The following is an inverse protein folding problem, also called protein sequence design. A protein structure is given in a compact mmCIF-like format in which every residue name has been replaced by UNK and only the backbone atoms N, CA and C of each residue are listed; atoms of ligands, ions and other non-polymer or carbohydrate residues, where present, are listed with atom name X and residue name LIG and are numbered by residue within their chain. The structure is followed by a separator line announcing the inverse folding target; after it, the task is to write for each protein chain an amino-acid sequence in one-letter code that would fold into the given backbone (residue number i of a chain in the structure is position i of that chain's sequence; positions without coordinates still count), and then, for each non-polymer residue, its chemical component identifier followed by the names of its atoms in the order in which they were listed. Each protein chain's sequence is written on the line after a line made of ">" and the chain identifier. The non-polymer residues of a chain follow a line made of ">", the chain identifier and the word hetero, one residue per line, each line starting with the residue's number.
data_IF_238625302442
#
_entry.id   IF_238625302442
#
_cell.length_a   1.000
_cell.length_b   1.000
_cell.length_c   1.000
_cell.angle_alpha   90.00
_cell.angle_beta   90.00
_cell.angle_gamma   90.00
#
_symmetry.space_group_name_H-M   'P 1'
#
loop_
_entity.id
_entity.type
_entity.pdbx_description
1 polymer ?
#
# COMPACT_ATOMS: atom_id res chain seq x y z
N UNK A 1 -10.80 32.24 3.74
CA UNK A 1 -10.48 31.49 4.93
C UNK A 1 -11.39 29.97 3.82
N UNK A 2 -10.08 28.91 3.41
CA UNK A 2 -10.60 27.85 2.75
C UNK A 2 -11.50 27.17 4.03
N UNK A 3 -12.60 26.15 3.76
CA UNK A 3 -12.76 25.69 4.43
C UNK A 3 -12.77 23.99 3.88
N UNK A 4 -11.73 23.46 4.59
CA UNK A 4 -11.08 22.62 4.18
C UNK A 4 -12.12 21.45 4.78
N UNK A 5 -12.53 20.53 3.91
CA UNK A 5 -13.41 18.88 4.63
C UNK A 5 -12.06 17.84 4.46
N UNK A 6 -12.32 17.24 5.89
CA UNK A 6 -10.80 16.45 6.32
C UNK A 6 -11.57 14.64 6.29
N UNK A 7 -11.65 13.95 5.73
CA UNK A 7 -11.67 12.27 6.11
C UNK A 7 -10.24 11.54 6.33
N UNK A 8 -10.99 11.12 7.61
CA UNK A 8 -9.86 10.21 8.49
C UNK A 8 -10.44 8.76 7.79
N UNK A 9 -9.66 7.56 8.00
CA UNK A 9 -10.05 6.08 8.66
C UNK A 9 -9.00 5.70 10.06
N UNK A 10 -9.53 5.34 10.84
CA UNK A 10 -9.20 5.47 12.46
C UNK A 10 -9.61 3.97 12.10
N UNK A 11 -8.24 3.25 13.31
CA UNK A 11 -8.51 1.81 13.83
C UNK A 11 -8.66 0.69 12.65
N UNK A 12 -8.82 0.75 11.61
CA UNK A 12 -8.87 0.00 10.37
C UNK A 12 -7.47 -1.45 10.77
N UNK A 13 -8.41 -2.50 10.76
CA UNK A 13 -7.58 -4.03 10.99
C UNK A 13 -7.11 -4.41 9.02
N UNK A 14 -6.22 -4.89 8.74
CA UNK A 14 -5.62 -5.29 8.14
C UNK A 14 -6.24 -6.82 8.17
N UNK A 15 -7.10 -7.28 7.05
CA UNK A 15 -7.38 -8.82 6.48
C UNK A 15 -6.35 -9.83 7.10
N UNK A 16 -7.18 -10.87 6.99
CA UNK A 16 -6.44 -12.58 7.90
C UNK A 16 -5.21 -12.30 6.31
N UNK A 17 -5.91 -12.28 4.91
CA UNK A 17 -5.11 -12.71 4.29
C UNK A 17 -3.29 -11.75 3.95
N UNK A 18 -3.39 -10.67 4.22
CA UNK A 18 -2.41 -9.31 4.21
C UNK A 18 -1.62 -10.17 5.74
N UNK A 19 -2.55 -9.99 6.73
CA UNK A 19 -1.98 -10.67 8.14
C UNK A 19 -0.85 -11.73 7.78
N UNK A 20 -1.27 -12.97 6.89
CA UNK A 20 -0.68 -14.22 7.09
C UNK A 20 0.18 -13.77 5.85
N UNK A 21 -0.07 -13.11 4.56
CA UNK A 21 1.18 -13.05 3.73
C UNK A 21 2.16 -12.25 4.03
N UNK A 22 2.48 -11.62 5.33
CA UNK A 22 3.41 -10.35 6.05
C UNK A 22 3.97 -11.44 6.81
N UNK A 23 3.27 -12.14 7.90
CA UNK A 23 3.62 -13.19 8.51
C UNK A 23 4.71 -14.32 7.84
N UNK A 24 4.34 -15.06 6.34
CA UNK A 24 5.27 -15.93 5.74
C UNK A 24 6.33 -15.35 4.75
N UNK A 25 6.08 -14.04 4.33
CA UNK A 25 7.10 -12.84 4.24
C UNK A 25 7.70 -12.72 4.96
N UNK A 26 8.00 -12.63 6.30
CA UNK A 26 9.17 -12.44 7.46
C UNK A 26 9.60 -13.55 8.15
N UNK A 27 8.63 -14.62 8.14
CA UNK A 27 9.16 -16.01 9.15
C UNK A 27 9.57 -16.58 8.11
N UNK A 28 8.57 -17.38 7.20
CA UNK A 28 9.29 -18.35 5.90
C UNK A 28 9.71 -18.05 4.62
N UNK A 29 10.94 -17.21 5.10
CA UNK A 29 11.69 -16.65 3.78
C UNK A 29 13.02 -16.07 4.57
N UNK A 30 13.79 -16.11 4.29
CA UNK A 30 15.43 -15.86 5.15
C UNK A 30 16.24 -14.72 3.71
N UNK A 31 15.85 -14.91 2.60
CA UNK A 31 16.99 -13.93 1.41
C UNK A 31 15.99 -13.27 0.93
N UNK A 32 16.32 -11.74 1.16
CA UNK A 32 15.51 -10.71 0.56
C UNK A 32 15.19 -10.88 -0.85
N UNK A 33 16.08 -11.16 -1.87
CA UNK A 33 15.47 -11.25 -3.31
C UNK A 33 14.63 -12.14 -3.18
N UNK A 34 14.15 -13.58 -2.69
CA UNK A 34 13.50 -13.84 -2.59
C UNK A 34 12.01 -13.54 -2.36
N UNK A 35 12.26 -12.54 -1.01
CA UNK A 35 11.04 -11.70 -0.74
C UNK A 35 10.24 -10.68 -2.01
N UNK A 36 11.11 -10.08 -2.58
CA UNK A 36 11.03 -9.20 -3.13
C UNK A 36 10.75 -10.18 -5.13
N UNK A 37 11.02 -11.42 -5.36
CA UNK A 37 10.48 -12.00 -6.46
C UNK A 37 8.77 -12.21 -5.41
N UNK A 38 8.35 -12.63 -5.01
CA UNK A 38 7.12 -12.79 -4.47
C UNK A 38 6.19 -10.93 -4.35
N UNK A 39 7.28 -9.73 -3.85
CA UNK A 39 6.12 -8.46 -3.63
C UNK A 39 6.20 -8.15 -5.33
N UNK A 40 6.74 -8.78 -6.25
CA UNK A 40 6.85 -8.45 -7.88
C UNK A 40 5.61 -8.34 -8.42
N UNK A 41 4.51 -9.38 -8.00
CA UNK A 41 3.43 -10.00 -8.19
C UNK A 41 2.25 -9.23 -7.26
N UNK A 42 3.22 -8.25 -5.83
CA UNK A 42 1.93 -7.82 -5.10
C UNK A 42 1.66 -6.47 -5.71
N UNK A 43 0.17 -6.09 -5.95
CA UNK A 43 -0.10 -4.97 -6.28
C UNK A 43 -1.10 -5.24 -5.26
N UNK A 44 -1.39 -3.21 -4.13
CA UNK A 44 -2.58 -3.02 -3.91
C UNK A 44 -2.99 -1.61 -4.74
N UNK A 45 -4.38 -1.65 -4.77
CA UNK A 45 -5.34 -0.60 -5.57
C UNK A 45 -6.19 0.05 -4.62
N UNK A 46 -5.66 1.40 -4.42
CA UNK A 46 -6.71 2.28 -3.44
C UNK A 46 -7.67 2.97 -4.39
N UNK A 47 -8.93 2.89 -4.28
CA UNK A 47 -9.43 4.12 -4.75
C UNK A 47 -10.44 4.44 -4.28
N UNK A 48 -10.42 5.82 -4.05
CA UNK A 48 -11.70 6.59 -3.10
C UNK A 48 -12.49 7.41 -4.38
N UNK A 49 -14.05 6.78 -3.94
CA UNK A 49 -14.70 7.71 -5.10
C UNK A 49 -16.06 8.21 -3.97
N UNK A 50 -16.19 9.51 -4.89
CA UNK A 50 -17.77 10.22 -4.70
C UNK A 50 -18.47 8.74 -4.07
N UNK A 51 -19.64 9.19 -3.35
CA UNK A 51 -20.53 7.67 -3.03
C UNK A 51 -21.54 8.70 -3.87
N UNK A 52 -21.79 9.56 -4.17
CA UNK A 52 -23.32 10.20 -4.87
C UNK A 52 -22.95 10.07 -6.39
N UNK A 53 -21.67 10.47 -6.91
CA UNK A 53 -21.94 10.63 -7.77
C UNK A 53 -20.93 9.23 -9.04
N UNK A 54 -20.00 8.50 -8.31
CA UNK A 54 -19.24 7.47 -8.56
C UNK A 54 -17.72 8.01 -9.36
N UNK A 55 -17.88 9.88 -8.72
CA UNK A 55 -16.68 10.00 -9.65
C UNK A 55 -15.45 9.48 -8.69
N UNK A 56 -14.51 9.22 -9.51
CA UNK A 56 -12.84 9.08 -8.74
C UNK A 56 -12.09 10.19 -8.75
N UNK A 57 -11.90 10.29 -7.45
CA UNK A 57 -11.86 11.36 -5.90
C UNK A 57 -9.79 10.86 -6.13
N UNK A 58 -9.71 9.79 -6.52
CA UNK A 58 -8.01 9.52 -5.78
C UNK A 58 -8.09 8.09 -6.24
N UNK A 59 -7.02 7.57 -6.99
CA UNK A 59 -6.47 6.50 -7.10
C UNK A 59 -4.90 6.47 -6.94
N UNK A 60 -4.78 4.91 -6.23
CA UNK A 60 -3.24 4.84 -5.37
C UNK A 60 -3.17 3.61 -6.01
N UNK A 61 -2.02 3.17 -6.80
CA UNK A 61 -1.46 1.96 -6.70
C UNK A 61 -0.21 1.68 -6.36
N UNK A 62 -0.34 0.64 -5.30
CA UNK A 62 1.01 0.79 -4.40
C UNK A 62 1.65 -0.93 -4.93
N UNK A 63 3.11 -0.39 -5.41
CA UNK A 63 3.81 -1.59 -5.51
C UNK A 63 4.97 -1.52 -3.89
N UNK A 64 5.57 -2.71 -3.72
CA UNK A 64 6.68 -2.95 -2.66
C UNK A 64 7.85 -3.56 -3.00
N UNK A 65 8.72 -3.30 -2.03
CA UNK A 65 9.94 -4.10 -1.78
C UNK A 65 10.72 -3.94 -0.25
N UNK A 66 11.29 -4.87 0.45
CA UNK A 66 12.28 -4.74 1.11
C UNK A 66 12.82 -4.00 1.26
N UNK A 67 12.78 -2.82 2.48
CA UNK A 67 13.65 -2.00 2.32
C UNK A 67 15.37 -2.33 3.02
N UNK A 68 16.29 -1.78 1.93
CA UNK A 68 18.00 -2.02 2.19
C UNK A 68 18.58 -1.80 3.41
N UNK A 69 17.57 -0.38 3.82
CA UNK A 69 18.06 0.61 4.64
C UNK A 69 17.83 0.21 6.19
N UNK A 70 19.18 0.15 7.42
CA UNK A 70 18.72 0.01 8.13
C UNK A 70 18.34 0.85 9.08
N UNK A 71 17.74 2.08 8.28
CA UNK A 71 16.62 3.32 8.67
C UNK A 71 15.36 3.36 8.69
N UNK A 72 14.81 2.12 8.15
CA UNK A 72 12.95 1.70 8.36
C UNK A 72 12.78 1.92 6.83
N UNK A 73 11.35 2.02 7.02
CA UNK A 73 10.70 2.22 5.51
C UNK A 73 10.55 3.15 4.99
N UNK A 74 10.61 3.01 3.53
CA UNK A 74 11.11 4.35 2.69
C UNK A 74 9.83 4.50 1.60
N UNK A 75 8.92 4.90 1.23
CA UNK A 75 8.17 5.44 -0.14
C UNK A 75 8.36 6.62 -0.41
N UNK A 76 8.37 6.31 -2.24
CA UNK A 76 8.48 7.39 -3.58
C UNK A 76 7.13 7.33 -3.77
N UNK A 77 6.88 8.45 -4.01
CA UNK A 77 5.26 8.82 -4.89
C UNK A 77 5.51 9.37 -6.05
N UNK A 78 4.94 8.88 -7.11
CA UNK A 78 4.90 9.35 -8.28
C UNK A 78 3.57 9.60 -9.09
N UNK A 79 3.51 10.73 -9.75
CA UNK A 79 1.89 11.00 -10.39
C UNK A 79 2.03 9.53 -11.74
N UNK A 80 1.16 9.10 -11.71
CA UNK A 80 0.68 8.35 -13.34
C UNK A 80 0.16 9.07 -14.25
N UNK A 81 1.20 9.17 -15.62
CA UNK A 81 0.86 9.91 -16.86
C UNK A 81 0.16 8.79 -17.72
N UNK A 82 -0.42 9.15 -18.85
CA UNK A 82 -1.00 7.95 -20.07
C UNK A 82 0.24 8.73 -20.58
#
# INVERSE_FOLDING_TARGET
>A
MVNKYIHRSVDTTMCHFMIDFIKKLKTGMYIREMMNVVLEHLGVLQTVVSKDTNELLLCIAYIFEISESLSGTQSTAYRLCE
#
